data_IF_223545472163
#
_entry.id   IF_223545472163
#
_cell.length_a   1.000
_cell.length_b   1.000
_cell.length_c   1.000
_cell.angle_alpha   90.00
_cell.angle_beta   90.00
_cell.angle_gamma   90.00
#
_symmetry.space_group_name_H-M   'P 1'
#
loop_
_entity.id
_entity.type
_entity.pdbx_description
1 polymer ?
#
# COMPACT_ATOMS: atom_id res chain seq x y z
N UNK A 1 -2.83 -15.49 14.81
CA UNK A 1 -1.29 -16.10 13.77
C UNK A 1 -0.58 -14.69 13.60
N UNK A 2 -0.90 -14.39 12.45
CA UNK A 2 0.10 -13.24 11.72
C UNK A 2 0.63 -12.10 12.65
N UNK A 3 -0.69 -11.53 13.11
CA UNK A 3 -0.12 -10.51 14.28
C UNK A 3 0.31 -10.65 15.54
N UNK A 4 -0.20 -11.86 15.88
CA UNK A 4 1.01 -12.81 16.93
C UNK A 4 2.21 -13.06 16.65
N UNK A 5 2.54 -13.21 15.67
CA UNK A 5 4.37 -13.56 15.33
C UNK A 5 4.58 -11.87 15.16
N UNK A 6 4.20 -10.87 14.95
CA UNK A 6 4.56 -9.33 14.63
C UNK A 6 4.50 -8.78 16.13
N UNK A 7 4.17 -9.65 17.11
CA UNK A 7 3.75 -9.66 19.16
C UNK A 7 4.98 -10.21 19.56
N UNK A 8 5.33 -11.34 18.86
CA UNK A 8 6.77 -11.97 19.62
C UNK A 8 7.68 -11.22 18.98
N UNK A 9 7.95 -10.90 18.04
CA UNK A 9 8.99 -9.65 16.97
C UNK A 9 9.19 -8.88 17.76
N UNK A 10 8.22 -8.38 18.80
CA UNK A 10 8.29 -7.03 19.49
C UNK A 10 8.54 -5.96 18.37
N UNK A 11 7.40 -6.03 17.29
CA UNK A 11 7.29 -4.69 16.32
C UNK A 11 5.62 -5.00 16.26
N UNK A 12 5.54 -3.08 16.90
CA UNK A 12 4.39 -2.73 16.65
C UNK A 12 3.69 -2.10 15.30
N UNK A 13 2.48 -2.76 15.25
CA UNK A 13 1.83 -1.95 13.76
C UNK A 13 0.75 -1.24 14.04
N UNK A 14 0.56 0.14 13.10
CA UNK A 14 -0.05 1.27 13.05
C UNK A 14 -0.60 0.73 11.66
N UNK A 15 -2.11 0.85 11.13
CA UNK A 15 -3.06 0.77 9.87
C UNK A 15 -3.54 2.01 9.97
N UNK A 16 -3.58 2.64 8.31
CA UNK A 16 -3.98 3.59 8.06
C UNK A 16 -5.83 2.76 7.05
N UNK A 17 -6.40 3.15 6.85
CA UNK A 17 -7.30 2.90 5.85
C UNK A 17 -7.42 3.94 5.14
N UNK A 18 -6.49 3.89 3.61
CA UNK A 18 -6.62 4.99 2.92
C UNK A 18 -7.51 4.41 1.64
N UNK A 19 -8.44 3.79 1.84
CA UNK A 19 -9.03 3.75 0.79
C UNK A 19 -9.86 4.78 -0.01
N UNK A 20 -9.88 4.91 -1.04
CA UNK A 20 -9.91 6.16 -1.97
C UNK A 20 -11.60 5.95 -2.16
N UNK A 21 -11.82 7.30 -3.24
CA UNK A 21 -13.16 7.22 -3.54
C UNK A 21 -13.73 5.90 -4.97
N UNK A 22 -12.81 5.19 -5.14
CA UNK A 22 -12.48 3.63 -5.84
C UNK A 22 -13.89 2.65 -5.12
N UNK A 23 -13.71 3.09 -3.78
CA UNK A 23 -14.43 1.69 -2.52
C UNK A 23 -13.34 0.69 -2.85
N UNK A 24 -12.60 0.50 -3.24
CA UNK A 24 -12.26 -0.80 -2.89
C UNK A 24 -10.87 -0.62 -1.87
N UNK A 25 -10.42 -1.60 -0.81
CA UNK A 25 -10.37 -1.21 0.51
C UNK A 25 -8.86 -1.32 0.38
N UNK A 26 -8.19 -0.43 0.55
CA UNK A 26 -6.51 -0.39 0.68
C UNK A 26 -6.02 0.08 2.23
N UNK A 27 -5.26 -0.76 2.79
CA UNK A 27 -4.54 -0.39 3.60
C UNK A 27 -3.41 0.14 3.52
N UNK A 28 -2.69 1.02 4.15
CA UNK A 28 -1.13 1.32 5.06
C UNK A 28 -0.82 0.75 5.94
N UNK A 29 0.11 0.19 6.44
CA UNK A 29 0.81 -0.14 7.71
C UNK A 29 2.01 0.05 7.87
N UNK A 30 1.82 0.74 8.73
CA UNK A 30 3.64 0.91 9.42
C UNK A 30 4.35 -0.28 10.30
N UNK A 31 5.10 -0.88 10.18
CA UNK A 31 6.12 -1.66 11.12
C UNK A 31 6.99 -0.95 11.67
N UNK A 32 6.82 -0.95 13.60
CA UNK A 32 7.77 -0.40 13.69
C UNK A 32 8.78 -1.21 15.41
N UNK A 33 9.88 -0.96 15.52
CA UNK A 33 10.06 -1.78 16.74
C UNK A 33 9.83 -1.04 17.90
N UNK A 34 9.10 -1.74 19.05
CA UNK A 34 8.92 -1.09 20.35
C UNK A 34 9.87 -0.40 20.77
N UNK A 35 11.77 -1.49 21.22
CA UNK A 35 11.90 -0.79 22.08
C UNK A 35 13.88 -0.64 21.71
N UNK A 36 13.87 -0.87 20.35
CA UNK A 36 15.26 -1.26 19.81
C UNK A 36 15.44 -0.44 18.37
N UNK A 37 16.09 -0.10 18.20
CA UNK A 37 16.87 0.49 16.70
C UNK A 37 17.21 -1.13 16.10
N UNK A 38 16.81 -1.91 16.37
CA UNK A 38 17.58 -3.31 15.42
C UNK A 38 17.11 -3.06 14.13
N UNK A 39 16.01 -2.61 13.86
CA UNK A 39 15.33 -2.17 12.47
C UNK A 39 15.05 -0.97 11.87
N UNK A 40 14.89 -0.76 10.68
CA UNK A 40 14.43 0.17 10.92
C UNK A 40 12.76 -0.01 10.15
N UNK A 41 12.30 1.66 9.93
CA UNK A 41 10.64 1.05 9.97
C UNK A 41 10.29 1.15 9.16
N UNK A 42 9.44 0.10 8.55
CA UNK A 42 8.70 0.25 6.73
C UNK A 42 7.44 0.04 6.98
N UNK A 43 7.01 0.27 5.35
CA UNK A 43 5.64 0.61 5.21
C UNK A 43 5.36 -0.81 4.38
N UNK A 44 4.08 -1.38 4.07
CA UNK A 44 3.60 -2.01 3.27
C UNK A 44 2.17 -1.79 2.96
N UNK A 45 1.78 -1.51 1.77
CA UNK A 45 0.37 -1.15 1.22
C UNK A 45 -0.32 -2.46 0.89
N UNK A 46 -1.46 -2.71 0.98
CA UNK A 46 -2.62 -3.95 0.55
C UNK A 46 -4.11 -3.03 0.01
N UNK A 47 -4.25 -3.93 -1.52
CA UNK A 47 -5.48 -3.34 -1.74
C UNK A 47 -6.09 -4.65 -2.50
N UNK A 48 -7.44 -4.69 -1.92
CA UNK A 48 -8.29 -5.78 -2.53
C UNK A 48 -10.15 -5.96 -2.32
N UNK A 49 -10.68 -6.33 -3.18
CA UNK A 49 -12.20 -5.87 -2.93
C UNK A 49 -12.73 -6.25 -1.34
N UNK A 50 -11.57 -7.64 -0.56
CA UNK A 50 -11.99 -8.20 0.69
C UNK A 50 -10.93 -7.60 1.63
N UNK A 51 -11.32 -7.05 2.58
CA UNK A 51 -10.62 -5.78 3.31
C UNK A 51 -9.69 -6.92 4.04
N UNK A 52 -9.89 -8.16 4.63
CA UNK A 52 -9.23 -9.12 5.21
C UNK A 52 -7.61 -10.10 4.22
N UNK A 53 -8.02 -9.62 3.18
CA UNK A 53 -6.72 -10.06 2.22
C UNK A 53 -6.00 -8.79 2.00
N UNK A 54 -6.74 -7.67 2.03
CA UNK A 54 -6.25 -6.29 1.82
C UNK A 54 -5.39 -5.70 2.78
N UNK A 55 -5.74 -5.59 4.03
CA UNK A 55 -4.88 -5.58 5.29
C UNK A 55 -4.17 -6.88 5.28
N UNK A 56 -4.13 -8.21 5.16
CA UNK A 56 -3.07 -9.09 5.03
C UNK A 56 -1.94 -8.75 4.07
N UNK A 57 -2.36 -8.57 2.50
CA UNK A 57 -1.18 -8.05 2.10
C UNK A 57 -0.13 -6.92 2.60
N UNK A 58 -1.02 -5.59 2.92
CA UNK A 58 0.04 -4.57 3.98
C UNK A 58 0.53 -5.28 4.97
N UNK A 59 0.24 -6.13 5.81
CA UNK A 59 1.16 -6.34 7.25
C UNK A 59 2.05 -7.39 6.38
N UNK A 60 1.87 -7.99 5.70
CA UNK A 60 3.10 -8.87 4.58
C UNK A 60 4.02 -8.20 4.16
N UNK A 61 3.56 -7.11 3.19
CA UNK A 61 4.43 -6.08 2.73
C UNK A 61 5.45 -5.55 3.26
N UNK A 62 4.47 -5.45 4.46
CA UNK A 62 5.87 -4.18 6.01
C UNK A 62 6.43 -5.77 6.22
N UNK A 63 6.56 -6.72 6.18
CA UNK A 63 7.11 -7.17 6.58
C UNK A 63 8.07 -7.60 5.62
N UNK A 64 8.31 -7.70 4.08
CA UNK A 64 8.75 -7.61 3.36
C UNK A 64 9.97 -6.97 3.47
N UNK A 65 9.30 -5.76 3.15
CA UNK A 65 10.06 -4.78 3.38
C UNK A 65 11.48 -4.50 4.06
N UNK A 66 11.36 -4.80 5.23
CA UNK A 66 11.95 -5.05 6.38
C UNK A 66 12.75 -5.96 6.03
N UNK A 67 12.77 -7.09 5.80
CA UNK A 67 13.70 -7.89 5.65
C UNK A 67 14.41 -7.90 3.97
N UNK A 68 13.63 -6.89 3.32
CA UNK A 68 14.89 -6.54 2.27
C UNK A 68 15.42 -5.60 2.36
N UNK A 69 15.28 -4.39 3.60
CA UNK A 69 16.12 -3.48 3.99
C UNK A 69 17.14 -3.71 4.96
N UNK A 70 17.03 -5.10 5.70
CA UNK A 70 18.03 -5.59 6.41
C UNK A 70 19.06 -6.45 5.71
N UNK A 71 18.77 -7.34 5.04
CA UNK A 71 19.31 -8.05 3.31
C UNK A 71 20.05 -6.98 2.72
N UNK A 72 20.51 -5.63 2.50
CA UNK A 72 20.21 -4.87 1.91
C UNK A 72 20.33 -5.22 0.02
N UNK A 73 19.36 -5.80 -0.18
CA UNK A 73 19.15 -6.33 -1.84
C UNK A 73 18.11 -5.78 -1.97
N UNK A 74 17.96 -4.56 -2.29
CA UNK A 74 17.33 -3.37 -2.66
C UNK A 74 18.03 -2.78 -3.60
N UNK A 75 18.06 -2.45 -4.74
CA UNK A 75 18.55 -1.69 -6.00
C UNK A 75 18.21 -0.61 -6.37
N UNK A 76 17.00 -0.02 -5.73
CA UNK A 76 16.73 1.27 -4.90
C UNK A 76 16.93 1.85 -4.36
N UNK A 77 17.94 1.68 -3.28
CA UNK A 77 18.92 2.17 -1.68
C UNK A 77 19.66 2.22 -2.55
N UNK A 78 20.09 3.92 -2.45
CA UNK A 78 21.53 4.18 -2.56
C UNK A 78 22.27 3.99 -0.80
N UNK A 79 24.07 3.87 -0.59
CA UNK A 79 23.91 4.09 0.53
C UNK A 79 23.56 5.35 1.47
N UNK A 80 23.10 6.50 0.76
CA UNK A 80 22.37 7.41 1.89
C UNK A 80 21.34 7.04 2.67
N UNK A 81 20.88 6.02 1.95
CA UNK A 81 19.79 5.40 2.72
C UNK A 81 19.82 4.94 3.48
N UNK A 82 20.93 4.25 4.30
CA UNK A 82 21.81 3.43 4.77
C UNK A 82 22.66 4.51 6.36
N UNK A 83 22.47 5.94 5.67
CA UNK A 83 23.04 6.34 6.40
C UNK A 83 22.54 6.66 8.00
N UNK A 84 23.39 6.73 8.75
CA UNK A 84 22.84 7.03 10.20
C UNK A 84 21.99 8.52 10.45
N UNK A 85 22.00 9.55 9.70
CA UNK A 85 21.80 10.43 10.18
C UNK A 85 20.25 10.19 9.36
N UNK A 86 20.13 9.59 8.21
CA UNK A 86 18.82 9.26 7.34
C UNK A 86 17.61 8.48 7.74
N UNK A 87 18.60 6.91 8.44
CA UNK A 87 18.19 6.47 9.30
C UNK A 87 17.38 6.72 10.74
N UNK A 88 17.83 8.00 11.25
CA UNK A 88 17.36 8.23 12.32
C UNK A 88 16.58 9.24 12.21
N UNK A 89 16.52 9.88 10.93
CA UNK A 89 15.48 11.06 10.34
C UNK A 89 14.15 10.39 10.09
N UNK A 90 14.18 9.01 9.25
CA UNK A 90 13.26 8.25 9.06
C UNK A 90 12.46 7.40 10.21
N UNK A 91 13.24 7.00 11.28
CA UNK A 91 12.93 6.98 12.61
C UNK A 91 11.92 7.93 13.22
N UNK A 92 12.39 9.05 13.25
CA UNK A 92 11.91 10.16 14.22
C UNK A 92 10.62 10.38 13.61
N UNK A 93 10.64 10.54 12.07
CA UNK A 93 9.32 10.71 11.63
C UNK A 93 8.21 9.47 11.60
N UNK A 94 8.40 8.49 11.26
CA UNK A 94 7.30 7.05 12.19
C UNK A 94 7.18 7.04 13.06
N UNK A 95 8.11 6.97 14.35
CA UNK A 95 7.49 7.86 15.81
C UNK A 95 6.63 8.47 15.95
N UNK A 96 6.73 9.98 15.06
CA UNK A 96 5.30 10.98 15.16
C UNK A 96 4.07 10.40 14.43
N UNK A 97 4.36 9.90 13.46
CA UNK A 97 3.22 9.25 12.41
C UNK A 97 2.46 8.10 14.03
N UNK A 98 3.40 7.01 14.45
CA UNK A 98 3.21 6.33 15.26
C UNK A 98 2.03 6.62 16.72
N UNK A 99 2.56 8.00 17.04
CA UNK A 99 2.33 8.95 17.84
C UNK A 99 0.89 9.53 17.52
N UNK A 100 0.70 9.88 16.31
CA UNK A 100 -0.49 10.66 16.35
C UNK A 100 -1.16 9.93 15.51
N UNK A 101 -0.91 8.36 15.82
CA UNK A 101 -2.32 7.60 15.10
C UNK A 101 -3.64 7.28 16.02
N UNK A 102 -4.76 7.58 15.68
CA UNK A 102 -6.11 7.55 16.46
C UNK A 102 -6.99 6.39 15.72
N UNK A 103 -6.99 5.41 16.98
CA UNK A 103 -8.15 4.37 16.42
C UNK A 103 -9.56 5.66 15.69
N UNK A 104 -10.04 5.35 14.47
CA UNK A 104 -11.12 5.84 13.81
C UNK A 104 -12.04 4.80 13.27
N UNK A 105 -11.75 3.50 12.75
CA UNK A 105 -12.53 2.92 12.23
C UNK A 105 -12.78 1.13 12.88
N UNK A 106 -13.82 0.93 13.14
CA UNK A 106 -14.14 -0.78 13.19
C UNK A 106 -13.87 -1.62 12.28
N UNK A 107 -12.98 -2.33 12.13
CA UNK A 107 -12.57 -2.79 11.20
C UNK A 107 -13.20 -4.32 10.70
N UNK A 108 -13.83 -4.49 11.62
CA UNK A 108 -14.95 -5.63 11.34
C UNK A 108 -16.33 -5.11 10.96
N UNK A 109 -16.79 -3.61 10.66
CA UNK A 109 -17.94 -3.10 10.07
C UNK A 109 -17.62 -2.60 8.60
N UNK A 110 -16.17 -2.63 8.09
CA UNK A 110 -16.06 -2.89 6.73
C UNK A 110 -16.89 -3.62 5.75
N UNK A 111 -17.28 -3.15 4.96
CA UNK A 111 -17.89 -3.90 3.97
C UNK A 111 -17.13 -4.78 3.11
N UNK A 112 -17.33 -6.08 2.40
CA UNK A 112 -16.50 -6.68 2.09
C UNK A 112 -17.38 -7.40 0.53
N UNK A 113 -16.77 -7.87 -0.28
CA UNK A 113 -16.93 -8.26 -2.17
C UNK A 113 -16.07 -9.48 -1.94
N UNK A 114 -16.72 -10.27 -1.64
CA UNK A 114 -16.60 -11.98 -1.98
C UNK A 114 -16.81 -12.75 -3.11
N UNK A 115 -16.62 -12.36 -4.46
CA UNK A 115 -16.67 -12.90 -5.54
C UNK A 115 -16.57 -14.82 -5.74
N UNK A 116 -17.45 -15.91 -5.99
CA UNK A 116 -17.40 -17.19 -5.87
C UNK A 116 -16.24 -17.75 -7.34
N UNK A 117 -15.56 -16.63 -7.95
CA UNK A 117 -15.06 -16.39 -8.90
C UNK A 117 -14.25 -15.31 -9.35
N UNK A 118 -12.37 -15.48 -9.96
CA UNK A 118 -11.82 -14.21 -10.20
C UNK A 118 -12.23 -13.31 -11.04
N UNK A 119 -13.77 -14.14 -11.79
CA UNK A 119 -14.33 -13.05 -12.71
C UNK A 119 -15.27 -12.48 -12.33
N UNK A 120 -15.51 -12.69 -10.93
CA UNK A 120 -16.55 -11.62 -10.18
C UNK A 120 -16.21 -10.38 -9.98
N UNK A 121 -14.89 -10.58 -9.12
CA UNK A 121 -14.09 -9.96 -8.25
C UNK A 121 -13.67 -8.98 -9.63
N UNK A 122 -12.88 -9.26 -10.22
CA UNK A 122 -12.93 -8.48 -12.07
C UNK A 122 -13.55 -7.43 -12.18
N UNK A 123 -14.86 -8.31 -12.42
CA UNK A 123 -16.41 -7.43 -12.57
C UNK A 123 -16.77 -6.16 -12.11
N UNK A 124 -16.65 -6.84 -10.49
CA UNK A 124 -16.64 -6.07 -9.51
C UNK A 124 -15.70 -4.36 -9.25
N UNK A 125 -14.97 -4.89 -9.66
CA UNK A 125 -13.47 -3.64 -9.73
C UNK A 125 -13.30 -2.62 -10.46
N UNK A 126 -14.00 -3.44 -11.54
CA UNK A 126 -14.47 -2.50 -13.11
C UNK A 126 -15.38 -1.29 -12.95
N UNK A 127 -16.63 -2.11 -12.08
CA UNK A 127 -17.59 -1.58 -11.57
C UNK A 127 -17.37 -0.38 -10.85
N UNK A 128 -16.75 -0.37 -9.80
CA UNK A 128 -16.28 0.41 -8.91
C UNK A 128 -15.33 1.45 -9.69
N UNK A 129 -14.65 1.54 -10.54
CA UNK A 129 -13.81 2.56 -11.35
C UNK A 129 -14.81 3.15 -12.06
N UNK A 130 -15.67 2.44 -12.59
CA UNK A 130 -16.68 3.33 -13.58
C UNK A 130 -17.45 3.99 -12.61
N UNK A 131 -17.68 3.95 -11.65
CA UNK A 131 -18.44 4.08 -11.11
C UNK A 131 -18.07 5.61 -10.42
N UNK A 132 -16.53 6.14 -10.48
CA UNK A 132 -15.46 7.40 -10.40
C UNK A 132 -15.29 7.98 -11.66
N UNK A 133 -16.16 7.62 -12.74
CA UNK A 133 -15.86 7.88 -14.11
C UNK A 133 -14.53 7.20 -14.75
N UNK A 134 -13.92 6.34 -14.06
CA UNK A 134 -13.14 5.50 -14.44
C UNK A 134 -13.41 4.51 -15.75
N UNK A 135 -13.58 4.75 -17.19
CA UNK A 135 -14.29 3.98 -18.37
C UNK A 135 -13.25 3.06 -19.31
N UNK A 136 -11.71 3.17 -19.05
CA UNK A 136 -10.91 3.07 -19.70
C UNK A 136 -10.04 2.04 -18.96
N UNK A 137 -9.88 0.67 -19.38
CA UNK A 137 -9.33 -0.39 -18.42
C UNK A 137 -8.64 -1.29 -19.58
N UNK A 138 -7.45 -0.87 -20.07
CA UNK A 138 -6.49 -1.89 -20.93
C UNK A 138 -5.85 -3.17 -20.54
N UNK A 139 -5.74 -4.02 -20.95
CA UNK A 139 -4.40 -5.11 -20.57
C UNK A 139 -3.84 -4.98 -22.12
N UNK A 140 -2.84 -5.31 -21.65
CA UNK A 140 -1.32 -5.66 -22.78
C UNK A 140 -0.95 -7.13 -21.86
N UNK A 141 -0.99 -8.02 -23.12
CA UNK A 141 -0.67 -9.48 -22.55
C UNK A 141 0.80 -9.42 -22.81
N UNK A 142 2.07 -10.26 -21.79
CA UNK A 142 3.24 -9.68 -22.00
C UNK A 142 3.52 -10.89 -21.86
N UNK A 143 2.60 -12.28 -21.88
CA UNK A 143 3.24 -13.79 -22.11
C UNK A 143 4.13 -14.08 -22.63
N UNK A 144 5.58 -14.60 -22.39
CA UNK A 144 6.26 -15.21 -23.01
C UNK A 144 6.06 -16.44 -23.66
N UNK A 145 5.95 -17.30 -24.68
CA UNK A 145 6.07 -18.43 -24.75
C UNK A 145 6.66 -19.53 -24.43
N UNK A 146 8.04 -19.05 -24.32
CA UNK A 146 9.01 -19.62 -23.50
C UNK A 146 9.10 -20.49 -22.28
N UNK A 147 8.52 -19.66 -21.35
CA UNK A 147 8.05 -19.32 -20.00
C UNK A 147 6.76 -20.26 -19.57
N UNK A 148 5.41 -20.04 -20.93
CA UNK A 148 4.23 -20.37 -20.42
C UNK A 148 3.02 -19.57 -18.71
N UNK A 149 4.13 -18.56 -18.67
CA UNK A 149 3.60 -17.85 -17.26
C UNK A 149 2.75 -16.20 -17.59
N UNK A 150 1.28 -16.30 -17.75
CA UNK A 150 0.88 -15.54 -17.91
C UNK A 150 0.90 -14.12 -17.24
N UNK A 151 1.31 -12.91 -18.36
CA UNK A 151 1.76 -11.65 -17.23
C UNK A 151 1.15 -10.76 -17.99
N UNK A 152 0.56 -9.76 -17.42
CA UNK A 152 -0.25 -8.30 -17.94
C UNK A 152 -0.01 -7.06 -17.54
N UNK A 153 0.52 -6.55 -18.52
CA UNK A 153 0.76 -5.09 -17.87
C UNK A 153 -1.16 -4.03 -18.23
N UNK A 154 -1.34 -3.81 -16.94
CA UNK A 154 -2.66 -3.13 -17.14
C UNK A 154 -2.34 -1.35 -17.19
N UNK A 155 -3.26 -0.92 -17.64
CA UNK A 155 -3.35 0.43 -17.73
C UNK A 155 -4.31 1.09 -17.77
N UNK A 156 -4.81 2.13 -16.56
CA UNK A 156 -6.50 2.66 -16.26
C UNK A 156 -5.97 3.89 -16.71
N UNK A 157 -6.75 4.60 -17.61
CA UNK A 157 -6.35 6.18 -17.41
C UNK A 157 -7.19 6.78 -16.46
N UNK A 158 -7.06 7.89 -15.66
CA UNK A 158 -7.35 8.33 -14.64
C UNK A 158 -7.23 7.67 -12.73
N UNK A 159 -6.54 6.94 -13.03
CA UNK A 159 -5.74 6.58 -12.14
C UNK A 159 -4.34 7.54 -11.17
N UNK A 160 -4.20 7.54 -10.05
CA UNK A 160 -3.30 8.57 -9.99
C UNK A 160 -1.24 7.13 -9.87
N UNK A 161 -0.55 7.90 -10.22
CA UNK A 161 0.26 7.01 -10.70
C UNK A 161 1.14 7.33 -9.28
N UNK A 162 2.32 6.40 -8.59
CA UNK A 162 2.97 5.96 -7.63
C UNK A 162 3.60 7.74 -7.09
N UNK A 163 3.54 8.05 -6.18
CA UNK A 163 4.39 9.17 -5.93
C UNK A 163 5.48 8.83 -4.66
N UNK A 164 6.17 9.29 -5.77
CA UNK A 164 7.59 8.62 -5.24
C UNK A 164 8.57 9.91 -4.64
N UNK A 165 7.94 10.46 -4.30
CA UNK A 165 7.99 11.77 -3.84
C UNK A 165 8.48 13.54 -4.29
N UNK A 166 9.10 14.24 -3.78
CA UNK A 166 8.90 15.48 -4.25
C UNK A 166 9.66 15.95 -5.27
N UNK A 167 10.51 14.84 -5.85
CA UNK A 167 11.41 14.69 -7.27
C UNK A 167 10.96 13.52 -8.11
N UNK A 168 9.83 13.36 -7.94
CA UNK A 168 9.13 12.63 -9.39
C UNK A 168 8.15 13.67 -10.20
N UNK A 169 8.73 12.74 -11.64
CA UNK A 169 7.76 13.44 -12.24
C UNK A 169 6.11 12.87 -12.65
N UNK A 170 5.61 12.86 -11.08
CA UNK A 170 3.92 12.68 -10.75
C UNK A 170 3.70 14.01 -10.88
N UNK A 171 2.71 14.31 -11.54
CA UNK A 171 1.33 15.43 -12.13
C UNK A 171 0.22 14.71 -11.33
N UNK A 172 -0.26 15.24 -10.56
CA UNK A 172 -1.56 15.09 -10.24
C UNK A 172 -2.64 15.10 -11.16
N UNK A 173 -3.67 14.28 -11.31
CA UNK A 173 -4.67 14.15 -12.21
C UNK A 173 -5.66 14.64 -12.06
N UNK A 174 -7.03 14.53 -12.58
CA UNK A 174 -7.91 15.51 -12.13
C UNK A 174 -8.91 15.13 -10.92
N UNK A 175 -8.43 13.90 -10.62
CA UNK A 175 -9.33 13.11 -9.11
C UNK A 175 -8.53 13.88 -8.02
N UNK A 176 -7.02 13.78 -7.98
CA UNK A 176 -6.24 13.84 -6.89
C UNK A 176 -6.33 15.48 -7.09
N UNK A 177 -6.64 16.37 -8.06
CA UNK A 177 -6.63 17.89 -7.82
C UNK A 177 -8.10 18.26 -7.21
N UNK A 178 -9.62 17.15 -7.73
CA UNK A 178 -10.56 17.55 -6.97
C UNK A 178 -10.52 17.21 -5.28
N UNK A 179 -9.96 16.23 -5.37
CA UNK A 179 -9.82 16.09 -3.78
C UNK A 179 -8.83 17.02 -2.68
N UNK A 180 -8.29 17.62 -3.73
CA UNK A 180 -7.24 18.32 -2.97
C UNK A 180 -7.93 19.96 -2.80
N UNK A 181 -8.74 20.62 -3.95
CA UNK A 181 -9.55 21.38 -4.15
C UNK A 181 -11.01 21.44 -2.53
N UNK A 182 -10.80 20.07 -2.27
CA UNK A 182 -12.16 19.93 -1.19
C UNK A 182 -11.63 20.28 0.18
N UNK A 183 -10.23 19.66 0.34
CA UNK A 183 -9.99 19.57 1.69
C UNK A 183 -8.81 20.86 1.77
N UNK A 184 -8.75 21.76 1.00
CA UNK A 184 -8.13 23.36 1.39
C UNK A 184 -9.46 23.83 2.24
N UNK A 185 -9.10 24.38 2.79
CA UNK A 185 -10.37 25.13 3.78
C UNK A 185 -10.77 26.78 3.39
#
# INVERSE_FOLDING_TARGET
>A
ALLEQFERAQIDLRVWDVTSDTGVAVFNCLALDRDAERCDPEFGAGCHPNPAVALLRALTEAAQARATFIAGARDDFTLQHYAPAERARRRRECRRWFAAHRPCRDFRALAWQDGETLNEDLHWTAQQLAAVGIEQLIAVDLTQPAFGIPVVKMVIPGLEGAYEGTGSDYVPGQRAQAIRARRLP
#
